data_IF_800703117950
#
_entry.id   IF_800703117950
#
_cell.length_a   1.000
_cell.length_b   1.000
_cell.length_c   1.000
_cell.angle_alpha   90.00
_cell.angle_beta   90.00
_cell.angle_gamma   90.00
#
_symmetry.space_group_name_H-M   'P 1'
#
loop_
_entity.id
_entity.type
_entity.pdbx_description
1 polymer ?
#
# COMPACT_ATOMS: atom_id res chain seq x y z
N UNK A 1 56.75 -21.73 20.56
CA UNK A 1 55.65 -21.21 19.69
C UNK A 1 55.93 -19.95 20.53
N UNK A 2 56.02 -18.74 20.23
CA UNK A 2 56.27 -17.55 20.58
C UNK A 2 54.48 -16.89 19.96
N UNK A 3 53.34 -17.16 21.05
CA UNK A 3 52.40 -16.02 21.42
C UNK A 3 52.50 -14.64 21.05
N UNK A 4 52.62 -14.37 20.16
CA UNK A 4 52.32 -12.48 19.81
C UNK A 4 51.19 -12.33 19.89
N UNK A 5 50.91 -11.82 21.19
CA UNK A 5 49.34 -11.21 21.05
C UNK A 5 49.22 -9.88 20.90
N UNK A 6 47.78 -9.71 20.79
CA UNK A 6 47.57 -8.07 20.01
C UNK A 6 48.41 -7.08 21.14
N UNK A 7 48.27 -5.73 20.37
CA UNK A 7 48.84 -4.70 21.28
C UNK A 7 47.21 -3.84 21.49
N UNK A 8 47.02 -3.48 22.72
CA UNK A 8 45.85 -2.65 22.89
C UNK A 8 45.82 -1.38 21.98
N UNK A 9 46.60 -0.89 21.18
CA UNK A 9 46.89 0.24 20.13
C UNK A 9 46.00 -0.24 18.67
N UNK A 10 47.20 -1.45 18.42
CA UNK A 10 46.23 -2.22 17.26
C UNK A 10 44.79 -2.06 17.72
N UNK A 11 44.33 -2.60 18.40
CA UNK A 11 42.95 -2.87 18.33
C UNK A 11 42.07 -1.57 18.30
N UNK A 12 42.46 -0.34 19.00
CA UNK A 12 41.84 0.80 19.02
C UNK A 12 41.86 1.14 17.56
N UNK A 13 43.68 1.26 16.97
CA UNK A 13 43.59 1.71 15.29
C UNK A 13 42.15 1.47 14.11
N UNK A 14 41.97 -0.29 14.62
CA UNK A 14 41.02 -1.06 13.79
C UNK A 14 39.33 -0.20 14.17
N UNK A 15 39.43 -0.45 15.21
CA UNK A 15 37.68 -0.15 15.42
C UNK A 15 37.70 1.17 15.23
N UNK A 16 38.47 2.24 15.01
CA UNK A 16 38.60 3.36 14.89
C UNK A 16 38.17 3.48 13.24
N UNK A 17 39.03 2.72 12.13
CA UNK A 17 38.68 2.34 10.93
C UNK A 17 37.54 1.47 10.63
N UNK A 18 37.24 0.78 11.14
CA UNK A 18 35.82 0.07 10.78
C UNK A 18 34.90 0.93 11.10
N UNK A 19 34.80 1.70 12.34
CA UNK A 19 34.08 2.67 12.14
C UNK A 19 32.96 3.82 11.19
N UNK A 20 34.59 4.33 11.18
CA UNK A 20 34.62 5.23 9.62
C UNK A 20 33.82 4.31 8.29
N UNK A 21 34.66 3.33 7.84
CA UNK A 21 33.41 2.43 7.11
C UNK A 21 32.33 1.84 7.44
N UNK A 22 31.76 1.75 8.62
CA UNK A 22 30.36 1.69 8.83
C UNK A 22 29.81 2.73 8.76
N UNK A 23 29.88 3.84 8.73
CA UNK A 23 28.95 5.08 8.50
C UNK A 23 28.68 5.47 7.18
N UNK A 24 30.09 5.16 6.65
CA UNK A 24 30.08 5.58 5.30
C UNK A 24 29.18 4.40 4.66
N UNK A 25 29.37 3.25 4.74
CA UNK A 25 28.11 2.45 4.26
C UNK A 25 26.57 2.31 4.53
N UNK A 26 26.39 2.88 5.58
CA UNK A 26 25.55 3.82 5.74
C UNK A 26 24.51 4.84 5.10
N UNK A 27 25.32 5.81 5.00
CA UNK A 27 25.47 6.59 3.82
C UNK A 27 24.94 6.02 2.39
N UNK A 28 25.59 5.23 1.66
CA UNK A 28 25.62 4.63 0.24
C UNK A 28 24.18 3.57 0.15
N UNK A 29 23.90 3.19 1.28
CA UNK A 29 22.53 2.31 1.31
C UNK A 29 21.18 3.11 1.43
N UNK A 30 21.27 4.71 1.78
CA UNK A 30 19.85 5.15 2.11
C UNK A 30 19.02 4.09 2.82
N UNK A 31 19.01 3.89 3.76
CA UNK A 31 17.97 3.17 4.33
C UNK A 31 16.57 3.71 4.58
N UNK A 32 16.02 4.60 4.64
CA UNK A 32 14.78 5.53 4.46
C UNK A 32 14.22 5.03 2.86
N UNK A 33 14.68 5.42 2.01
CA UNK A 33 14.70 4.81 0.41
C UNK A 33 13.95 3.33 0.55
N UNK A 34 15.14 2.73 1.10
CA UNK A 34 14.51 1.56 0.93
C UNK A 34 13.21 0.47 2.11
N UNK A 35 13.19 1.29 3.33
CA UNK A 35 11.93 1.61 3.69
C UNK A 35 10.84 1.59 2.82
N UNK A 36 10.91 2.89 2.50
CA UNK A 36 9.71 3.44 1.53
C UNK A 36 9.00 2.52 -0.01
N UNK A 37 10.55 1.70 -0.40
CA UNK A 37 10.34 0.85 -1.36
C UNK A 37 9.86 -0.44 -0.74
N UNK A 38 9.66 -0.92 0.35
CA UNK A 38 9.47 -2.42 0.88
C UNK A 38 7.97 -1.83 1.29
N UNK A 39 7.77 -1.12 1.63
CA UNK A 39 6.44 -0.35 2.39
C UNK A 39 5.53 -0.12 1.11
N UNK A 40 5.82 0.22 -0.11
CA UNK A 40 5.14 0.53 -1.62
C UNK A 40 4.69 -0.70 -2.06
N UNK A 41 5.78 -1.60 -2.15
CA UNK A 41 5.75 -3.32 -2.45
C UNK A 41 4.67 -4.41 -1.90
N UNK A 42 4.95 -3.65 -0.27
CA UNK A 42 3.65 -4.65 0.27
C UNK A 42 2.24 -3.81 -0.02
N UNK A 43 1.93 -2.18 -0.04
CA UNK A 43 0.42 -1.75 -0.61
C UNK A 43 0.25 -2.35 -1.78
N UNK A 44 1.35 -2.66 -2.73
CA UNK A 44 0.73 -2.71 -4.23
C UNK A 44 0.55 -4.90 -4.05
N UNK A 45 1.35 -5.29 -3.38
CA UNK A 45 0.54 -6.56 -3.25
C UNK A 45 -0.47 -6.94 -2.09
N UNK A 46 -0.93 -5.92 -1.22
CA UNK A 46 -2.18 -6.04 -0.44
C UNK A 46 -3.32 -5.55 -1.68
N UNK A 47 -3.35 -4.74 -2.74
CA UNK A 47 -4.04 -4.19 -3.52
C UNK A 47 -4.50 -5.43 -4.63
N UNK A 48 -3.50 -5.89 -5.01
CA UNK A 48 -3.50 -7.26 -5.76
C UNK A 48 -4.12 -8.45 -5.27
N UNK A 49 -4.38 -8.61 -3.96
CA UNK A 49 -4.71 -9.56 -3.18
C UNK A 49 -6.41 -9.22 -2.75
N UNK A 50 -6.81 -7.82 -2.81
CA UNK A 50 -8.06 -7.50 -2.62
C UNK A 50 -8.83 -7.74 -4.04
N UNK A 51 -7.91 -7.19 -5.23
CA UNK A 51 -8.46 -7.88 -6.77
C UNK A 51 -8.88 -8.76 -6.61
N UNK A 52 -7.96 -9.78 -6.56
CA UNK A 52 -8.08 -11.14 -6.62
C UNK A 52 -9.62 -11.56 -6.09
N UNK A 53 -9.96 -11.26 -4.68
CA UNK A 53 -10.81 -11.58 -4.16
C UNK A 53 -12.62 -10.79 -4.72
N UNK A 54 -11.96 -9.39 -5.12
CA UNK A 54 -13.26 -9.42 -6.14
C UNK A 54 -13.26 -9.67 -6.88
N UNK A 55 -12.56 -9.85 -8.02
CA UNK A 55 -12.54 -10.87 -9.18
C UNK A 55 -13.71 -12.16 -8.73
N UNK A 56 -13.26 -13.00 -7.44
CA UNK A 56 -14.20 -14.33 -7.26
C UNK A 56 -15.45 -14.00 -6.81
N UNK A 57 -15.66 -12.38 -5.78
CA UNK A 57 -16.79 -12.36 -5.49
C UNK A 57 -17.75 -11.85 -7.33
N UNK A 58 -17.25 -11.54 -8.03
CA UNK A 58 -18.12 -11.00 -9.14
C UNK A 58 -18.51 -12.23 -9.76
N UNK A 59 -17.46 -13.25 -9.85
CA UNK A 59 -18.23 -14.27 -10.24
C UNK A 59 -19.11 -15.26 -9.48
N UNK A 60 -19.22 -15.05 -8.41
CA UNK A 60 -20.25 -15.46 -7.35
C UNK A 60 -21.82 -14.57 -7.88
N UNK A 61 -21.46 -13.32 -7.66
CA UNK A 61 -22.39 -12.43 -7.59
C UNK A 61 -22.90 -11.39 -8.70
N UNK A 62 -21.97 -12.23 -10.45
CA UNK A 62 -22.17 -11.00 -11.13
C UNK A 62 -22.08 -9.24 -11.20
N UNK A 63 -21.54 -9.08 -9.74
CA UNK A 63 -21.37 -7.91 -10.21
C UNK A 63 -20.20 -7.59 -8.68
N UNK A 64 -19.76 -6.61 -9.00
CA UNK A 64 -18.44 -6.12 -7.92
C UNK A 64 -19.62 -5.70 -6.75
N UNK A 65 -18.85 -6.07 -5.34
CA UNK A 65 -19.63 -5.32 -4.17
C UNK A 65 -19.40 -3.63 -4.31
N UNK A 66 -20.31 -2.99 -3.64
CA UNK A 66 -20.34 -1.72 -3.51
C UNK A 66 -19.79 -0.61 -2.71
N UNK A 67 -19.14 0.47 -2.92
CA UNK A 67 -18.57 1.37 -2.20
C UNK A 67 -19.15 1.90 -1.18
N UNK A 68 -18.79 1.95 0.29
CA UNK A 68 -19.76 2.52 1.41
C UNK A 68 -19.87 4.29 1.24
N UNK A 69 -20.78 4.74 1.05
CA UNK A 69 -21.56 6.01 1.01
C UNK A 69 -21.41 6.79 2.35
N UNK A 70 -21.34 6.13 3.51
CA UNK A 70 -21.26 6.57 4.90
C UNK A 70 -19.57 6.26 5.33
N UNK A 71 -19.43 7.05 6.80
CA UNK A 71 -18.14 6.46 7.45
C UNK A 71 -18.56 5.17 7.98
N UNK A 72 -17.31 4.27 7.83
CA UNK A 72 -16.12 5.03 7.44
C UNK A 72 -16.14 4.57 5.77
N UNK A 73 -16.10 6.08 4.81
CA UNK A 73 -16.35 5.91 3.69
C UNK A 73 -15.16 5.11 2.95
N UNK A 74 -15.81 4.86 1.44
CA UNK A 74 -14.52 4.15 0.38
C UNK A 74 -14.54 2.63 0.81
N UNK A 75 -14.97 1.99 1.50
CA UNK A 75 -15.07 0.67 2.01
C UNK A 75 -16.18 -0.33 1.56
N UNK A 76 -15.19 -1.47 1.16
CA UNK A 76 -16.36 -2.68 0.62
C UNK A 76 -17.84 -2.62 1.48
N UNK A 77 -19.23 -2.71 0.65
CA UNK A 77 -19.90 -3.49 1.24
C UNK A 77 -20.21 -4.59 0.45
N UNK A 78 -20.50 -4.98 1.01
CA UNK A 78 -21.84 -6.24 0.86
C UNK A 78 -23.34 -6.31 1.69
N UNK A 79 -23.88 -7.00 0.40
CA UNK A 79 -25.27 -7.51 1.44
C UNK A 79 -25.38 -8.45 2.67
N UNK A 80 -25.93 -7.80 3.43
CA UNK A 80 -26.24 -8.40 4.54
C UNK A 80 -28.09 -8.27 5.70
N UNK A 81 -28.05 -9.24 6.62
CA UNK A 81 -29.28 -9.10 6.84
C UNK A 81 -29.23 -9.10 8.09
N UNK A 82 -30.18 -7.79 8.68
CA UNK A 82 -30.78 -7.11 8.23
C UNK A 82 -30.68 -5.70 7.00
N UNK A 83 -29.25 -5.21 7.38
CA UNK A 83 -28.35 -4.24 6.88
C UNK A 83 -27.10 -4.96 6.34
N UNK A 84 -26.83 -4.20 5.07
CA UNK A 84 -25.48 -3.88 4.42
C UNK A 84 -24.45 -3.91 5.61
N UNK A 85 -23.29 -5.33 5.53
CA UNK A 85 -22.53 -4.97 5.84
C UNK A 85 -20.94 -4.14 5.66
N UNK A 86 -20.57 -3.47 5.79
CA UNK A 86 -19.03 -2.86 5.50
C UNK A 86 -17.94 -3.66 5.97
N UNK A 87 -17.03 -3.83 5.36
CA UNK A 87 -15.57 -4.91 5.30
C UNK A 87 -14.40 -3.88 6.00
N UNK A 88 -14.18 -3.47 6.87
CA UNK A 88 -12.96 -2.70 7.32
C UNK A 88 -12.11 -3.40 6.86
N UNK A 89 -11.02 -2.38 6.64
CA UNK A 89 -9.40 -3.11 6.39
C UNK A 89 -8.88 -4.03 7.64
N UNK A 90 -8.42 -4.97 7.64
CA UNK A 90 -7.75 -5.32 8.65
C UNK A 90 -8.89 -6.43 9.40
N UNK A 91 -10.41 -6.47 9.02
CA UNK A 91 -10.90 -7.63 8.92
C UNK A 91 -11.49 -8.88 8.21
N UNK A 92 -11.78 -9.45 8.68
CA UNK A 92 -12.19 -10.88 7.73
C UNK A 92 -13.26 -10.63 7.06
N UNK A 93 -13.68 -11.14 5.29
CA UNK A 93 -14.12 -10.87 3.97
C UNK A 93 -14.66 -12.31 4.02
N UNK A 94 -15.27 -13.26 4.76
CA UNK A 94 -15.76 -14.84 4.17
C UNK A 94 -16.34 -14.62 3.24
N UNK A 95 -16.70 -15.80 1.70
CA UNK A 95 -15.90 -16.70 1.85
C UNK A 95 -14.23 -16.71 0.83
N UNK A 96 -14.31 -15.24 0.47
CA UNK A 96 -13.30 -14.36 -0.18
C UNK A 96 -12.09 -14.08 0.32
N UNK A 97 -11.69 -13.28 1.49
CA UNK A 97 -10.72 -13.36 2.44
C UNK A 97 -10.43 -13.61 3.65
N UNK A 98 -9.86 -14.33 3.99
CA UNK A 98 -9.65 -14.49 5.30
C UNK A 98 -9.18 -12.89 6.46
N UNK A 99 -8.29 -12.44 5.57
CA UNK A 99 -7.69 -11.16 6.24
C UNK A 99 -8.06 -9.77 5.30
N UNK A 100 -8.50 -9.15 5.27
CA UNK A 100 -8.65 -7.97 4.07
C UNK A 100 -7.02 -6.95 4.97
N UNK A 101 -6.29 -6.81 4.20
CA UNK A 101 -4.92 -6.06 3.85
C UNK A 101 -5.28 -5.03 4.80
N UNK A 102 -4.69 -4.29 5.63
CA UNK A 102 -4.85 -2.60 5.82
C UNK A 102 -3.41 -2.35 5.55
N UNK A 103 -3.08 -0.63 5.02
CA UNK A 103 -2.15 -0.20 4.81
C UNK A 103 -0.56 0.00 6.07
N UNK A 104 0.59 -0.21 5.80
CA UNK A 104 1.53 -0.62 6.63
C UNK A 104 1.56 0.32 7.74
N UNK A 105 1.04 1.35 7.09
CA UNK A 105 1.25 3.20 7.92
C UNK A 105 -0.39 3.24 9.02
N UNK A 106 0.04 4.12 9.87
CA UNK A 106 -1.35 4.24 10.64
C UNK A 106 -1.65 5.08 9.96
N UNK A 107 -1.82 6.28 9.27
CA UNK A 107 -1.64 7.40 8.77
C UNK A 107 -2.51 7.29 7.41
N UNK A 108 -2.03 6.03 7.03
CA UNK A 108 -2.64 6.03 5.30
C UNK A 108 -3.40 4.74 5.58
N UNK A 109 -4.53 4.74 4.22
CA UNK A 109 -5.70 3.80 4.29
C UNK A 109 -5.48 3.56 2.64
N UNK A 110 -6.38 2.48 2.26
CA UNK A 110 -6.67 2.01 1.43
C UNK A 110 -8.14 2.78 0.32
N UNK A 111 -8.38 2.90 -0.10
CA UNK A 111 -9.37 3.48 -1.31
C UNK A 111 -10.39 2.59 -1.86
N UNK A 112 -11.39 1.83 -1.34
CA UNK A 112 -12.38 1.29 -2.68
C UNK A 112 -13.62 1.66 -2.92
N UNK A 113 -13.74 1.95 -4.61
CA UNK A 113 -14.57 2.82 -4.58
C UNK A 113 -14.74 2.02 -6.10
N UNK A 114 -16.81 1.73 -6.06
CA UNK A 114 -17.17 0.87 -7.23
C UNK A 114 -18.57 1.69 -7.06
N UNK A 115 -18.91 1.23 -8.37
CA UNK A 115 -20.03 1.60 -8.79
C UNK A 115 -20.71 -0.03 -9.13
N UNK A 116 -20.18 -1.05 -8.98
CA UNK A 116 -20.90 -2.29 -9.02
C UNK A 116 -20.65 -3.26 -10.39
N UNK A 117 -20.50 -2.23 -11.27
CA UNK A 117 -19.99 -2.50 -12.60
C UNK A 117 -18.44 -2.91 -12.74
N UNK A 118 -17.92 -1.55 -12.48
CA UNK A 118 -16.75 -1.75 -12.16
C UNK A 118 -16.08 -1.26 -10.79
N UNK A 119 -14.93 -1.47 -10.46
CA UNK A 119 -14.22 -0.91 -9.41
C UNK A 119 -12.80 0.02 -9.63
N UNK A 120 -12.31 0.47 -8.57
CA UNK A 120 -11.11 1.09 -8.05
C UNK A 120 -10.67 1.40 -7.00
N UNK A 121 -9.67 0.68 -6.58
CA UNK A 121 -8.74 0.36 -5.36
C UNK A 121 -7.61 1.79 -5.48
N UNK A 122 -7.28 1.96 -4.28
CA UNK A 122 -6.13 3.35 -4.54
C UNK A 122 -5.43 2.93 -3.15
N UNK A 123 -4.53 3.42 -3.49
CA UNK A 123 -3.35 3.64 -2.46
C UNK A 123 -2.53 4.77 -2.49
N UNK A 124 -2.00 5.64 -1.24
CA UNK A 124 -0.94 6.33 -1.34
C UNK A 124 1.00 5.98 -1.32
N UNK A 125 1.41 6.02 -2.19
CA UNK A 125 2.98 5.42 -1.95
C UNK A 125 3.49 6.38 -1.47
N UNK A 126 4.85 5.83 -0.90
CA UNK A 126 5.86 7.11 0.10
C UNK A 126 6.25 7.69 -1.14
N UNK A 127 6.87 7.01 -2.42
CA UNK A 127 7.56 7.36 -3.31
C UNK A 127 6.87 7.98 -4.55
N UNK A 128 5.31 8.14 -4.40
CA UNK A 128 4.56 8.66 -5.28
C UNK A 128 4.57 9.05 -7.19
N UNK A 129 5.18 9.78 -7.31
CA UNK A 129 5.43 9.95 -9.06
C UNK A 129 6.88 9.43 -9.24
N UNK A 130 7.93 9.41 -8.31
CA UNK A 130 8.98 8.23 -8.56
C UNK A 130 8.97 6.94 -8.32
N UNK A 131 7.86 6.18 -8.75
CA UNK A 131 7.71 4.53 -8.71
C UNK A 131 6.86 4.60 -10.14
N UNK A 132 7.50 3.94 -11.22
CA UNK A 132 7.26 3.64 -12.13
C UNK A 132 5.36 3.16 -12.62
N UNK A 133 4.88 2.66 -11.49
CA UNK A 133 3.38 1.98 -11.54
C UNK A 133 3.01 3.18 -10.77
N UNK A 134 2.97 4.33 -10.53
CA UNK A 134 2.34 5.24 -10.26
C UNK A 134 1.17 5.86 -11.38
N UNK A 135 -0.21 6.01 -10.88
CA UNK A 135 -0.89 6.55 -12.03
C UNK A 135 -0.30 7.10 -13.21
N UNK A 136 -0.72 6.87 -13.97
CA UNK A 136 0.01 8.32 -15.31
C UNK A 136 -1.25 9.45 -15.36
N UNK A 137 -0.81 10.68 -15.85
CA UNK A 137 -1.80 11.39 -15.74
C UNK A 137 -2.32 12.23 -14.56
N UNK A 138 -1.40 11.77 -13.17
CA UNK A 138 -1.87 12.31 -11.77
C UNK A 138 -2.12 14.21 -11.84
N UNK A 139 -3.18 14.37 -11.41
CA UNK A 139 -3.78 16.14 -11.27
C UNK A 139 -3.63 16.28 -9.82
N UNK A 140 -2.72 17.00 -8.99
CA UNK A 140 -2.33 17.73 -8.09
C UNK A 140 -1.97 16.69 -7.33
N UNK A 141 -1.16 15.45 -8.24
CA UNK A 141 -0.39 14.36 -7.22
C UNK A 141 -1.42 13.31 -6.66
N UNK A 142 -2.87 13.26 -7.05
CA UNK A 142 -3.31 12.21 -7.37
C UNK A 142 -4.06 11.61 -9.03
N UNK A 143 -4.79 10.10 -8.48
CA UNK A 143 -4.84 9.49 -9.91
C UNK A 143 -6.12 10.20 -10.26
N UNK A 144 -6.02 10.56 -11.76
CA UNK A 144 -7.38 11.11 -12.11
C UNK A 144 -8.43 10.79 -12.04
N UNK A 145 -8.79 9.74 -11.75
CA UNK A 145 -10.15 9.00 -11.63
C UNK A 145 -10.20 9.08 -9.84
N UNK A 146 -9.45 9.56 -9.27
CA UNK A 146 -10.38 10.57 -7.84
C UNK A 146 -10.94 11.46 -8.00
N UNK A 147 -10.70 12.07 -9.16
CA UNK A 147 -11.64 13.55 -9.58
C UNK A 147 -12.84 12.97 -10.48
N UNK A 148 -12.89 12.20 -11.45
CA UNK A 148 -13.53 11.71 -12.33
C UNK A 148 -14.78 10.75 -11.66
N UNK A 149 -14.63 10.64 -10.64
CA UNK A 149 -15.35 9.60 -9.84
C UNK A 149 -16.27 10.59 -8.47
N UNK A 150 -15.64 11.75 -8.26
CA UNK A 150 -15.66 12.19 -7.13
C UNK A 150 -15.35 11.91 -5.87
N UNK A 151 -14.26 11.82 -5.73
CA UNK A 151 -13.49 11.09 -4.42
C UNK A 151 -12.87 12.43 -3.61
N UNK A 152 -12.98 12.31 -2.49
CA UNK A 152 -12.38 13.33 -1.49
C UNK A 152 -10.81 13.40 -1.61
N UNK A 153 -10.51 14.07 -2.27
CA UNK A 153 -9.09 14.51 -2.47
C UNK A 153 -8.42 14.06 -0.75
N UNK A 154 -7.21 13.20 -0.94
CA UNK A 154 -6.55 12.66 0.26
C UNK A 154 -7.15 11.76 1.15
N UNK A 155 -8.24 11.04 0.10
CA UNK A 155 -9.15 9.83 1.30
C UNK A 155 -7.82 8.65 1.61
N UNK A 156 -6.47 8.53 0.38
CA UNK A 156 -5.98 7.48 1.30
C UNK A 156 -5.45 7.78 2.57
N UNK A 157 -5.38 8.96 3.19
CA UNK A 157 -4.69 9.78 4.06
C UNK A 157 -3.68 10.20 4.07
N UNK A 158 -3.11 10.25 2.57
CA UNK A 158 -2.36 11.24 1.81
C UNK A 158 -2.85 11.02 0.19
N UNK A 159 -2.49 11.87 -0.82
CA UNK A 159 -2.52 11.57 -2.28
C UNK A 159 -2.66 10.31 -2.49
N UNK A 160 -4.08 9.96 -2.72
CA UNK A 160 -3.78 8.68 -3.86
C UNK A 160 -3.28 8.46 -5.14
N UNK A 161 -1.77 7.93 -4.88
CA UNK A 161 -1.08 8.14 -6.12
C UNK A 161 -0.55 6.81 -6.92
N UNK A 162 -1.39 5.89 -6.54
CA UNK A 162 -1.40 4.72 -7.68
C UNK A 162 -3.24 3.57 -7.08
N UNK A 163 -3.25 3.05 -8.02
CA UNK A 163 -4.62 2.38 -8.29
C UNK A 163 -4.41 1.16 -9.21
N UNK A 164 -5.44 0.33 -8.94
CA UNK A 164 -6.05 -0.97 -9.76
C UNK A 164 -7.34 -0.84 -9.85
N UNK A 165 -7.78 -1.07 -11.23
CA UNK A 165 -9.36 -1.63 -11.70
C UNK A 165 -9.34 -2.54 -12.22
N UNK A 166 -10.78 -2.54 -12.45
CA UNK A 166 -11.05 -3.68 -12.86
C UNK A 166 -10.82 -3.74 -14.46
N UNK A 167 -11.01 -4.51 -15.38
CA UNK A 167 -10.40 -4.71 -16.94
C UNK A 167 -11.26 -3.67 -17.31
N UNK A 168 -12.84 -3.26 -17.30
CA UNK A 168 -13.31 -2.76 -18.23
C UNK A 168 -12.56 -1.16 -17.98
N UNK A 169 -12.22 -0.67 -16.87
CA UNK A 169 -12.09 0.92 -16.60
C UNK A 169 -10.64 1.16 -16.56
N UNK A 170 -9.67 2.54 -16.63
CA UNK A 170 -8.27 2.64 -16.00
C UNK A 170 -8.76 3.31 -14.95
N UNK A 171 -7.09 3.92 -14.31
CA UNK A 171 -7.24 4.48 -13.43
C UNK A 171 -6.75 6.11 -13.39
#
# INVERSE_FOLDING_TARGET
>A
MKNNGFTLVELIVVIGILSVLALASLVAINPVAQFQKANDARRKADLSQIQKALESYYQDNGKYPLSSVTSPFYRITVPGVPTTITINWGTQWQPYMNLVPKDPSVSKNYVYYSTGQSYYLYASLDRGSGDPQACQGMVNGECQSIQTNAITAKSCGNYCNFAISSPNVSP
#
